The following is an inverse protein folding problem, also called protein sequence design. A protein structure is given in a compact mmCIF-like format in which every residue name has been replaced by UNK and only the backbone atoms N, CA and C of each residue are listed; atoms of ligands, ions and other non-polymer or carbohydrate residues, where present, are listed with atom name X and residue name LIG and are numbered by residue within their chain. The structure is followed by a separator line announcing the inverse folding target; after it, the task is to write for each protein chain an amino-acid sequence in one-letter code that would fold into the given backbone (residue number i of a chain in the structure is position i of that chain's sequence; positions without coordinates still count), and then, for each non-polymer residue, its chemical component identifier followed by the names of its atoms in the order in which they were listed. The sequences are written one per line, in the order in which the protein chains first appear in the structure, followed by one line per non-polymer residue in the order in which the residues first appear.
data_IF_268620316477
#
_entry.id   IF_268620316477
#
_cell.length_a   1.000
_cell.length_b   1.000
_cell.length_c   1.000
_cell.angle_alpha   90.00
_cell.angle_beta   90.00
_cell.angle_gamma   90.00
#
_symmetry.space_group_name_H-M   'P 1'
#
loop_
_entity.id
_entity.type
_entity.pdbx_description
1 polymer ?
#
# COMPACT_ATOMS: atom_id res chain seq x y z
N UNK A 1 -85.34 2.51 15.65
CA UNK A 1 -84.48 1.28 15.46
C UNK A 1 -82.86 1.89 15.84
N UNK A 2 -81.94 2.17 16.51
CA UNK A 2 -80.65 2.40 17.04
C UNK A 2 -79.75 1.07 16.88
N UNK A 3 -78.92 1.58 16.09
CA UNK A 3 -77.33 0.87 16.33
C UNK A 3 -75.98 1.58 16.11
N UNK A 4 -75.48 1.37 17.48
CA UNK A 4 -74.15 2.00 17.93
C UNK A 4 -73.01 1.89 16.74
N UNK A 5 -72.10 2.80 17.08
CA UNK A 5 -71.36 3.09 16.93
C UNK A 5 -69.94 2.12 17.29
N UNK A 6 -69.30 1.73 16.63
CA UNK A 6 -67.19 2.06 17.43
C UNK A 6 -66.63 1.26 16.16
N UNK A 7 -65.44 2.04 15.59
CA UNK A 7 -64.45 1.49 14.56
C UNK A 7 -63.36 2.87 15.51
N UNK A 8 -63.08 1.96 16.10
CA UNK A 8 -61.37 2.42 16.91
C UNK A 8 -59.96 2.09 15.60
N UNK A 9 -59.42 2.63 14.73
CA UNK A 9 -58.36 2.41 14.49
C UNK A 9 -57.03 3.24 15.02
N UNK A 10 -56.55 2.27 15.79
CA UNK A 10 -55.50 2.55 16.66
C UNK A 10 -54.28 3.31 15.64
N UNK A 11 -54.35 5.23 15.77
CA UNK A 11 -52.75 5.48 15.22
C UNK A 11 -51.51 5.74 16.11
N UNK A 12 -51.19 4.21 16.04
CA UNK A 12 -49.46 4.80 16.63
C UNK A 12 -48.85 5.46 16.21
N UNK A 13 -48.16 6.63 16.23
CA UNK A 13 -46.70 7.63 15.70
C UNK A 13 -45.87 6.39 15.67
N UNK A 14 -45.70 6.94 14.24
CA UNK A 14 -44.51 6.38 13.60
C UNK A 14 -43.16 7.47 14.31
N UNK A 15 -42.72 6.15 14.88
CA UNK A 15 -41.41 6.54 15.66
C UNK A 15 -40.36 7.20 14.41
N UNK A 16 -39.73 8.42 14.30
CA UNK A 16 -38.92 9.17 12.94
C UNK A 16 -37.66 7.86 13.17
N UNK A 17 -37.49 7.07 12.16
CA UNK A 17 -36.03 5.78 12.18
C UNK A 17 -35.17 7.42 12.13
N UNK A 18 -34.09 7.87 13.44
CA UNK A 18 -33.19 8.12 12.95
C UNK A 18 -32.13 7.55 12.13
N UNK A 19 -31.73 7.91 10.72
CA UNK A 19 -30.44 7.49 10.36
C UNK A 19 -29.07 6.75 11.76
N UNK A 20 -29.11 5.65 11.90
CA UNK A 20 -28.17 5.24 12.70
C UNK A 20 -26.91 5.54 12.82
N UNK A 21 -26.07 6.73 13.05
CA UNK A 21 -25.04 6.98 12.78
C UNK A 21 -23.87 5.64 13.52
N UNK A 22 -23.81 4.18 12.65
CA UNK A 22 -23.17 3.23 12.92
C UNK A 22 -22.24 3.48 12.28
N UNK A 23 -20.89 3.69 12.49
CA UNK A 23 -19.52 3.56 12.46
C UNK A 23 -18.16 3.78 11.05
N UNK A 24 -18.16 5.22 11.05
CA UNK A 24 -17.50 5.06 10.07
C UNK A 24 -16.46 4.52 9.39
N UNK A 25 -15.89 3.38 10.70
CA UNK A 25 -14.57 2.38 10.76
C UNK A 25 -15.73 1.39 9.99
N UNK A 26 -16.63 0.95 10.22
CA UNK A 26 -16.89 -0.22 9.25
C UNK A 26 -17.11 0.31 7.57
N UNK A 27 -17.10 1.35 7.04
CA UNK A 27 -17.37 1.64 5.91
C UNK A 27 -15.93 2.36 5.15
N UNK A 28 -14.97 2.12 6.51
CA UNK A 28 -13.72 2.62 5.98
C UNK A 28 -12.75 1.11 5.11
N UNK A 29 -13.45 -0.05 6.10
CA UNK A 29 -12.97 -1.18 5.87
C UNK A 29 -13.59 -1.72 4.35
N UNK A 30 -14.85 -1.36 4.63
CA UNK A 30 -15.88 -2.36 3.38
C UNK A 30 -15.65 -2.17 2.42
N UNK A 31 -15.37 -0.79 1.96
CA UNK A 31 -15.07 0.21 0.79
C UNK A 31 -13.71 -0.71 -0.12
N UNK A 32 -12.57 -0.53 0.15
CA UNK A 32 -11.54 -1.16 -0.31
C UNK A 32 -11.46 -3.05 -0.68
N UNK A 33 -12.17 -3.33 0.67
CA UNK A 33 -12.70 -4.96 0.39
C UNK A 33 -13.58 -5.37 -0.85
N UNK A 34 -14.86 -4.47 -0.75
CA UNK A 34 -15.65 -4.29 -2.15
C UNK A 34 -14.74 -3.98 -3.35
N UNK A 35 -14.04 -3.34 -3.43
CA UNK A 35 -13.38 -2.40 -4.62
C UNK A 35 -12.69 -4.17 -4.89
N UNK A 36 -11.48 -4.63 -4.01
CA UNK A 36 -10.73 -6.06 -4.51
C UNK A 36 -11.61 -6.95 -5.00
N UNK A 37 -12.61 -7.26 -3.92
CA UNK A 37 -13.28 -8.36 -4.23
C UNK A 37 -14.06 -8.34 -6.02
N UNK A 38 -14.37 -7.05 -7.14
CA UNK A 38 -15.00 -6.75 -7.60
C UNK A 38 -13.87 -6.95 -8.70
N UNK A 39 -12.86 -6.87 -8.64
CA UNK A 39 -11.49 -6.53 -9.29
C UNK A 39 -10.93 -7.79 -9.03
N UNK A 40 -10.95 -8.89 -8.58
CA UNK A 40 -10.16 -9.21 -7.58
C UNK A 40 -9.28 -10.44 -8.88
N UNK A 41 -9.19 -10.91 -9.92
CA UNK A 41 -8.10 -11.02 -11.02
C UNK A 41 -7.01 -10.11 -11.41
N UNK A 42 -7.66 -8.88 -11.27
CA UNK A 42 -6.51 -7.99 -11.42
C UNK A 42 -5.71 -7.29 -10.08
N UNK A 43 -6.31 -7.48 -9.23
CA UNK A 43 -5.77 -7.84 -7.74
C UNK A 43 -4.57 -8.77 -7.66
N UNK A 44 -4.92 -9.68 -8.12
CA UNK A 44 -3.98 -11.23 -7.97
C UNK A 44 -2.78 -10.97 -8.62
N UNK A 45 -2.78 -10.78 -10.35
CA UNK A 45 -2.05 -10.14 -11.34
C UNK A 45 -1.10 -9.17 -10.39
N UNK A 46 -1.64 -8.01 -9.99
CA UNK A 46 -0.70 -6.78 -9.55
C UNK A 46 0.28 -7.63 -8.47
N UNK A 47 -0.25 -8.06 -7.30
CA UNK A 47 0.69 -8.85 -6.72
C UNK A 47 1.41 -10.07 -6.82
N UNK A 48 0.85 -10.61 -8.00
CA UNK A 48 2.14 -11.46 -8.93
C UNK A 48 3.11 -10.89 -9.14
N UNK A 49 2.90 -9.64 -9.79
CA UNK A 49 3.94 -8.73 -10.29
C UNK A 49 4.66 -8.37 -9.27
N UNK A 50 4.02 -7.57 -8.55
CA UNK A 50 5.06 -6.97 -7.65
C UNK A 50 5.70 -8.12 -6.56
N UNK A 51 5.71 -8.46 -5.90
CA UNK A 51 6.31 -9.63 -5.06
C UNK A 51 7.46 -10.75 -6.29
N UNK A 52 6.68 -11.01 -7.14
CA UNK A 52 7.90 -11.12 -8.59
C UNK A 52 8.61 -10.63 -8.92
N UNK A 53 8.46 -9.32 -9.00
CA UNK A 53 10.00 -8.36 -9.10
C UNK A 53 10.83 -7.96 -7.95
N UNK A 54 10.31 -7.72 -6.69
CA UNK A 54 11.11 -8.27 -6.20
C UNK A 54 11.94 -9.26 -5.91
N UNK A 55 11.24 -10.31 -5.64
CA UNK A 55 12.06 -12.02 -5.42
C UNK A 55 13.17 -12.01 -7.03
N UNK A 56 12.85 -11.36 -8.14
CA UNK A 56 13.45 -11.41 -9.05
C UNK A 56 14.66 -10.61 -9.31
N UNK A 57 14.49 -9.35 -8.52
CA UNK A 57 15.63 -8.73 -8.73
C UNK A 57 16.38 -8.95 -7.52
N UNK A 58 16.07 -9.45 -6.06
CA UNK A 58 16.91 -10.03 -4.86
C UNK A 58 17.83 -10.99 -5.59
N UNK A 59 17.52 -12.25 -6.23
CA UNK A 59 18.08 -13.17 -7.04
C UNK A 59 18.89 -12.58 -8.06
N UNK A 60 18.95 -11.24 -9.03
CA UNK A 60 19.86 -11.19 -10.26
C UNK A 60 20.69 -10.48 -9.46
N UNK A 61 20.47 -9.27 -8.16
CA UNK A 61 21.27 -9.42 -7.09
C UNK A 61 22.36 -10.18 -7.26
N UNK A 62 21.93 -11.51 -6.48
CA UNK A 62 22.72 -12.56 -5.26
C UNK A 62 23.52 -13.73 -6.84
N UNK A 63 23.04 -13.02 -7.96
CA UNK A 63 23.79 -14.19 -9.07
C UNK A 63 24.92 -12.81 -9.63
N UNK A 64 24.69 -11.40 -9.89
CA UNK A 64 25.24 -10.37 -10.22
C UNK A 64 25.76 -9.46 -8.84
N UNK A 65 26.58 -9.87 -8.49
CA UNK A 65 26.93 -8.92 -6.93
C UNK A 65 27.73 -7.42 -7.42
N UNK A 66 27.95 -7.00 -8.73
CA UNK A 66 28.76 -6.12 -9.16
C UNK A 66 27.02 -5.21 -9.27
N UNK A 67 26.01 -5.60 -9.36
CA UNK A 67 24.45 -4.75 -9.18
C UNK A 67 24.32 -4.29 -7.78
N UNK A 68 24.91 -5.42 -6.67
CA UNK A 68 24.88 -4.44 -5.33
C UNK A 68 25.87 -3.87 -4.89
N UNK A 69 26.56 -3.60 -5.71
CA UNK A 69 28.22 -2.63 -5.25
C UNK A 69 27.48 -1.61 -6.11
N UNK A 70 26.58 -1.43 -7.09
CA UNK A 70 26.56 -0.55 -7.70
C UNK A 70 25.12 -0.08 -6.37
N UNK A 71 24.15 -0.26 -6.60
CA UNK A 71 23.26 -0.15 -5.57
C UNK A 71 23.62 0.53 -3.96
N UNK A 72 24.60 0.07 -3.29
CA UNK A 72 24.99 0.10 -2.20
C UNK A 72 25.91 1.42 -2.16
N UNK A 73 26.69 1.83 -3.86
CA UNK A 73 27.53 3.30 -4.11
C UNK A 73 26.06 4.49 -4.16
N UNK A 74 25.29 3.63 -5.39
CA UNK A 74 24.06 4.96 -4.63
C UNK A 74 23.25 5.48 -3.60
N UNK A 75 23.47 4.19 -2.97
CA UNK A 75 22.57 4.48 -1.16
C UNK A 75 23.36 5.69 -0.36
N UNK A 76 25.07 5.43 -0.35
CA UNK A 76 25.61 6.49 -0.06
C UNK A 76 25.54 7.47 -0.79
N UNK A 77 25.81 7.70 -1.87
CA UNK A 77 25.52 9.21 -2.71
C UNK A 77 24.45 9.70 -2.72
N UNK A 78 23.26 9.40 -2.32
CA UNK A 78 22.30 10.06 -2.19
C UNK A 78 22.12 10.10 -0.89
N UNK A 79 22.87 9.82 0.44
CA UNK A 79 22.46 10.26 1.74
C UNK A 79 21.54 9.07 2.59
N UNK A 80 21.44 8.13 1.47
CA UNK A 80 20.46 7.20 2.80
C UNK A 80 20.80 6.88 3.78
N UNK A 81 22.16 6.07 3.40
CA UNK A 81 23.30 5.39 4.52
C UNK A 81 23.25 6.57 5.80
N UNK A 82 23.69 7.81 5.69
CA UNK A 82 23.83 8.50 6.68
C UNK A 82 23.06 9.15 7.25
N UNK A 83 21.58 9.33 6.84
CA UNK A 83 20.30 9.55 7.35
C UNK A 83 19.82 8.23 8.25
N UNK A 84 20.05 7.10 7.66
CA UNK A 84 20.03 5.54 8.78
C UNK A 84 20.65 5.79 9.50
N UNK A 85 22.29 6.26 9.76
CA UNK A 85 22.94 5.95 10.72
C UNK A 85 22.98 7.08 11.80
N UNK A 86 21.93 8.22 11.13
CA UNK A 86 22.02 9.47 12.39
C UNK A 86 20.56 9.27 13.00
N UNK A 87 19.13 8.41 12.84
CA UNK A 87 18.27 8.33 13.22
C UNK A 87 18.32 6.88 14.02
N UNK A 88 18.97 6.20 13.60
CA UNK A 88 19.31 4.84 14.43
C UNK A 88 19.24 4.60 15.73
N UNK A 89 19.61 5.49 16.35
CA UNK A 89 19.27 5.97 17.89
C UNK A 89 17.90 6.45 18.55
N UNK A 90 17.27 7.15 17.50
CA UNK A 90 15.76 7.09 17.64
C UNK A 90 14.91 6.76 17.34
N UNK A 91 14.42 5.16 17.34
CA UNK A 91 13.26 4.59 16.47
C UNK A 91 11.98 5.36 16.18
N UNK A 92 11.65 5.60 16.90
CA UNK A 92 10.56 7.10 16.58
C UNK A 92 10.76 7.77 15.62
N UNK A 93 11.43 8.81 15.61
CA UNK A 93 12.54 9.14 14.22
C UNK A 93 12.67 8.85 13.23
N UNK A 94 13.21 7.98 13.25
CA UNK A 94 13.22 6.69 11.98
C UNK A 94 12.14 6.07 11.48
N UNK A 95 11.24 5.69 12.40
CA UNK A 95 9.69 5.01 11.44
C UNK A 95 9.37 6.38 10.88
N UNK A 96 9.02 7.48 11.64
CA UNK A 96 8.70 8.39 10.71
C UNK A 96 9.14 9.00 9.60
N UNK A 97 11.09 8.54 9.68
CA UNK A 97 11.42 9.14 8.18
C UNK A 97 10.81 8.09 6.98
N UNK A 98 11.17 6.86 7.61
CA UNK A 98 10.55 5.32 6.85
C UNK A 98 9.01 5.49 6.44
N UNK A 99 8.02 5.94 7.15
CA UNK A 99 6.90 6.33 6.62
C UNK A 99 7.23 7.57 5.98
N UNK A 100 7.58 8.87 5.67
CA UNK A 100 7.58 9.77 4.64
C UNK A 100 8.15 9.49 3.33
N UNK A 101 8.94 8.57 3.76
CA UNK A 101 9.99 7.82 2.59
C UNK A 101 9.00 7.00 1.51
N UNK A 102 7.94 6.28 2.39
CA UNK A 102 7.05 5.18 1.95
C UNK A 102 6.31 5.89 1.19
N UNK A 103 5.86 6.74 1.95
CA UNK A 103 4.24 7.77 1.28
C UNK A 103 4.75 8.95 0.37
N UNK A 104 5.73 9.20 0.41
CA UNK A 104 6.41 9.73 -0.87
C UNK A 104 6.64 9.16 -2.14
N UNK A 105 7.31 7.79 -1.57
CA UNK A 105 7.51 6.79 -3.09
C UNK A 105 6.27 6.67 -3.58
N UNK A 106 5.38 5.91 -2.71
CA UNK A 106 3.65 5.52 -3.42
C UNK A 106 3.04 6.64 -4.13
N UNK A 107 3.49 8.25 -3.46
CA UNK A 107 3.19 9.23 -4.20
C UNK A 107 3.91 9.66 -5.95
N UNK A 108 4.91 9.95 -5.45
CA UNK A 108 5.92 10.23 -6.75
C UNK A 108 6.03 9.07 -7.71
N UNK A 109 5.85 7.82 -7.45
CA UNK A 109 6.68 6.54 -8.69
C UNK A 109 4.99 6.27 -9.15
N UNK A 110 3.96 5.75 -8.03
CA UNK A 110 2.36 5.39 -8.15
C UNK A 110 1.70 6.49 -9.01
N UNK A 111 1.12 7.13 -7.87
CA UNK A 111 -0.06 7.75 -7.49
C UNK A 111 -0.23 9.24 -8.59
N UNK A 112 0.65 10.00 -8.45
CA UNK A 112 0.64 11.11 -9.38
C UNK A 112 1.30 10.95 -11.40
N UNK A 113 2.03 9.97 -11.49
CA UNK A 113 2.06 9.62 -12.77
C UNK A 113 0.67 9.08 -13.82
N UNK A 114 0.28 8.43 -12.65
CA UNK A 114 -1.32 7.60 -13.08
C UNK A 114 -2.54 8.60 -13.02
N UNK A 115 -2.53 10.09 -12.36
CA UNK A 115 -3.21 11.03 -12.67
C UNK A 115 -2.63 11.42 -13.87
N UNK A 116 -1.77 11.35 -14.52
CA UNK A 116 -1.83 12.50 -15.67
C UNK A 116 -1.70 11.75 -17.34
N UNK A 117 -1.01 10.33 -16.95
CA UNK A 117 -1.10 9.09 -17.56
C UNK A 117 -1.61 7.78 -17.27
N UNK A 118 -2.40 7.06 -17.95
CA UNK A 118 -2.81 6.47 -17.20
C UNK A 118 -2.01 5.11 -17.51
N UNK A 119 -2.52 4.72 -16.41
CA UNK A 119 -1.11 3.53 -16.12
C UNK A 119 0.05 3.64 -15.82
N UNK A 120 0.85 5.05 -16.15
CA UNK A 120 1.92 5.42 -15.97
C UNK A 120 2.35 4.82 -14.90
N UNK A 121 1.92 4.72 -13.38
CA UNK A 121 2.49 4.28 -12.25
C UNK A 121 3.00 3.32 -12.17
N UNK A 122 2.09 2.22 -13.00
CA UNK A 122 2.59 1.10 -12.88
C UNK A 122 3.91 0.64 -13.63
N UNK A 123 3.90 0.96 -14.74
CA UNK A 123 5.38 1.33 -15.11
C UNK A 123 6.79 1.80 -14.57
N UNK A 124 6.12 2.81 -14.22
CA UNK A 124 7.55 3.33 -13.16
C UNK A 124 7.51 2.66 -12.00
N UNK A 125 6.72 2.31 -11.53
CA UNK A 125 6.91 1.56 -10.19
C UNK A 125 7.40 0.14 -10.44
N UNK A 126 7.28 -0.86 -11.55
CA UNK A 126 7.36 -2.11 -11.87
C UNK A 126 9.08 -2.08 -11.63
N UNK A 127 9.57 -0.91 -12.54
CA UNK A 127 10.99 -0.86 -13.02
C UNK A 127 11.51 -0.49 -11.35
N UNK A 128 10.81 0.50 -10.39
CA UNK A 128 11.05 0.73 -9.24
C UNK A 128 10.99 -0.63 -8.22
N UNK A 129 10.05 -1.37 -8.39
CA UNK A 129 10.03 -2.42 -7.21
C UNK A 129 11.27 -3.38 -7.76
N UNK A 130 11.88 -3.55 -8.95
CA UNK A 130 12.66 -4.08 -9.48
C UNK A 130 13.81 -3.97 -8.85
N UNK A 131 14.15 -2.68 -9.07
CA UNK A 131 15.02 -1.96 -8.47
C UNK A 131 15.57 -1.81 -7.14
N UNK A 132 14.68 -1.85 -6.28
CA UNK A 132 14.30 -2.20 -4.56
C UNK A 132 14.71 -3.27 -4.43
N UNK A 133 13.93 -5.08 -5.08
CA UNK A 133 15.13 -6.02 -5.25
C UNK A 133 16.28 -6.25 -5.12
N UNK A 134 16.69 -5.53 -5.92
CA UNK A 134 18.40 -5.32 -6.04
C UNK A 134 18.93 -5.07 -5.07
N UNK A 135 18.43 -4.15 -4.10
CA UNK A 135 18.95 -3.01 -2.99
C UNK A 135 18.72 -4.17 -2.11
N UNK A 136 18.00 -5.12 -1.77
CA UNK A 136 17.89 -5.78 -0.58
C UNK A 136 19.06 -7.06 -0.81
N UNK A 137 19.02 -7.17 -1.73
CA UNK A 137 20.72 -8.72 -1.47
C UNK A 137 21.11 -8.21 -0.63
N UNK A 138 21.38 -9.30 0.37
CA UNK A 138 22.25 -9.16 1.18
C UNK A 138 23.71 -9.36 1.03
N UNK A 139 24.69 -8.26 0.56
CA UNK A 139 26.03 -8.16 0.83
C UNK A 139 26.94 -8.69 1.49
N UNK A 140 26.37 -8.78 2.81
CA UNK A 140 27.54 -9.22 3.95
C UNK A 140 26.60 -10.16 4.41
N UNK A 141 26.90 -11.38 5.99
CA UNK A 141 26.21 -12.18 6.83
C UNK A 141 25.48 -11.30 7.72
N UNK A 142 26.00 -10.19 8.18
CA UNK A 142 24.99 -9.32 9.01
C UNK A 142 23.88 -8.50 8.31
N UNK A 143 24.13 -8.06 7.04
CA UNK A 143 22.72 -8.02 5.85
C UNK A 143 21.51 -9.16 6.23
N UNK A 144 22.53 -10.56 5.95
CA UNK A 144 21.90 -11.74 5.25
C UNK A 144 20.64 -11.94 6.97
N UNK A 145 20.83 -11.55 8.02
CA UNK A 145 20.92 -11.96 9.80
C UNK A 145 19.42 -10.42 9.74
N UNK A 146 19.99 -9.36 9.06
CA UNK A 146 19.02 -8.22 9.36
C UNK A 146 17.88 -8.38 8.30
N UNK A 147 17.84 -9.18 7.43
CA UNK A 147 16.64 -9.50 6.53
C UNK A 147 15.74 -10.81 6.84
N UNK A 148 15.78 -11.13 8.15
CA UNK A 148 14.63 -11.93 8.96
C UNK A 148 14.10 -11.03 9.24
N UNK A 149 13.89 -10.10 10.62
CA UNK A 149 13.17 -9.19 10.86
C UNK A 149 12.44 -8.52 9.44
N UNK A 150 13.38 -7.76 8.61
CA UNK A 150 13.33 -7.00 7.49
C UNK A 150 11.97 -7.64 6.89
N UNK A 151 11.98 -8.92 6.39
CA UNK A 151 11.47 -9.85 5.18
C UNK A 151 9.84 -9.38 6.26
N UNK A 152 9.81 -8.63 7.23
CA UNK A 152 8.24 -8.55 7.04
C UNK A 152 7.39 -7.58 7.68
N UNK A 153 8.31 -6.58 7.01
CA UNK A 153 8.63 -5.06 6.75
C UNK A 153 8.42 -4.74 5.03
N UNK A 154 8.97 -6.07 4.29
CA UNK A 154 9.21 -6.09 2.78
C UNK A 154 7.65 -6.19 2.32
N UNK A 155 7.55 -7.73 3.32
CA UNK A 155 5.90 -8.06 3.14
C UNK A 155 4.64 -7.17 2.94
N UNK A 156 4.75 -6.27 3.98
CA UNK A 156 3.36 -5.09 4.53
C UNK A 156 3.61 -4.11 3.79
N UNK A 157 5.17 -3.49 3.26
CA UNK A 157 5.22 -2.35 2.72
C UNK A 157 4.82 -2.67 0.95
N UNK A 158 5.57 -3.89 0.62
CA UNK A 158 4.88 -4.48 -1.18
C UNK A 158 3.79 -4.68 -0.68
N UNK A 159 2.95 -5.03 0.28
CA UNK A 159 1.24 -5.00 0.16
C UNK A 159 0.77 -3.90 -0.23
N UNK A 160 1.17 -3.43 0.59
CA UNK A 160 0.97 -1.05 -0.02
C UNK A 160 0.76 -0.71 -0.78
N UNK A 161 1.53 -0.89 -1.66
CA UNK A 161 2.45 -0.40 -2.91
C UNK A 161 1.67 -1.27 -3.86
N UNK A 162 1.61 -2.88 -3.58
CA UNK A 162 0.61 -3.42 -4.81
C UNK A 162 -1.01 -2.82 -4.52
N UNK A 163 -1.32 -2.31 -3.36
CA UNK A 163 -2.49 -1.84 -3.80
C UNK A 163 -2.56 -0.42 -4.06
N UNK A 164 -1.48 0.48 -4.06
CA UNK A 164 -1.48 1.45 -5.00
C UNK A 164 -1.48 1.31 -6.39
N UNK A 165 -0.67 0.26 -6.93
CA UNK A 165 -0.94 0.10 -8.17
C UNK A 165 -1.63 -0.61 -8.73
N UNK A 166 -2.68 -0.97 -7.86
CA UNK A 166 -4.22 -1.57 -7.68
C UNK A 166 -5.04 -0.38 -8.44
N UNK A 167 -5.14 0.40 -7.41
CA UNK A 167 -5.71 2.05 -7.46
C UNK A 167 -5.15 2.43 -8.68
N UNK A 168 -4.06 2.46 -9.12
CA UNK A 168 -4.06 3.40 -10.61
C UNK A 168 -4.04 2.49 -12.13
N UNK A 169 -4.24 1.14 -11.64
CA UNK A 169 -5.38 0.23 -12.49
C UNK A 169 -6.72 0.75 -12.74
N UNK A 170 -7.22 0.69 -11.68
CA UNK A 170 -8.66 1.17 -11.72
C UNK A 170 -8.89 2.20 -12.78
N UNK A 171 -7.99 3.41 -11.98
CA UNK A 171 -8.05 4.90 -12.14
C UNK A 171 -7.70 4.92 -13.86
N UNK A 172 -6.53 4.04 -14.61
CA UNK A 172 -6.47 3.87 -15.49
C UNK A 172 -7.58 3.41 -16.48
N UNK A 173 -7.82 2.22 -16.26
CA UNK A 173 -9.13 1.54 -16.73
C UNK A 173 -10.35 2.11 -16.98
N UNK A 174 -10.84 3.04 -15.63
CA UNK A 174 -11.85 3.70 -15.70
C UNK A 174 -11.88 5.20 -16.36
N UNK A 175 -10.88 5.62 -16.59
CA UNK A 175 -10.42 6.49 -17.28
C UNK A 175 -10.66 6.08 -19.02
N UNK A 176 -9.66 4.83 -19.56
CA UNK A 176 -9.58 4.91 -20.63
C UNK A 176 -10.97 3.96 -21.24
N UNK A 177 -12.01 3.57 -20.19
CA UNK A 177 -12.91 2.34 -20.65
C UNK A 177 -14.18 2.76 -19.49
N UNK A 178 -14.44 3.65 -20.02
CA UNK A 178 -15.72 4.18 -18.90
C UNK A 178 -16.89 3.09 -18.96
N UNK A 179 -17.43 2.56 -19.52
CA UNK A 179 -18.26 1.59 -20.01
C UNK A 179 -17.97 0.62 -19.10
N UNK A 180 -16.81 -0.47 -17.77
CA UNK A 180 -16.51 -0.99 -17.71
C UNK A 180 -17.11 -0.73 -16.31
N UNK A 181 -17.16 0.16 -15.70
CA UNK A 181 -17.61 1.06 -14.35
C UNK A 181 -19.14 1.55 -14.61
N UNK A 182 -20.19 1.31 -15.62
CA UNK A 182 -20.96 2.07 -16.10
C UNK A 182 -21.40 3.35 -16.00
N UNK A 183 -19.91 4.48 -16.39
CA UNK A 183 -19.99 5.78 -16.66
C UNK A 183 -20.28 6.03 -17.85
N UNK A 184 -20.90 7.08 -18.56
CA UNK A 184 -21.71 7.37 -19.40
C UNK A 184 -20.00 8.00 -21.01
N UNK A 185 -19.22 8.77 -20.15
CA UNK A 185 -18.00 9.39 -20.38
C UNK A 185 -16.82 9.26 -19.61
N UNK A 186 -15.42 9.77 -20.40
CA UNK A 186 -14.43 9.53 -19.92
C UNK A 186 -14.36 10.78 -18.35
N UNK A 187 -14.59 11.78 -18.30
CA UNK A 187 -14.97 12.70 -16.97
C UNK A 187 -15.59 12.11 -16.16
N UNK A 188 -16.61 11.66 -15.91
CA UNK A 188 -17.20 10.41 -15.19
C UNK A 188 -16.53 9.30 -14.91
N UNK A 189 -15.74 8.82 -15.66
CA UNK A 189 -14.94 7.44 -15.50
C UNK A 189 -13.96 8.06 -14.53
N UNK A 190 -12.45 8.85 -14.84
CA UNK A 190 -11.82 9.23 -13.98
C UNK A 190 -12.02 9.43 -13.07
N UNK A 191 -12.87 10.51 -12.48
CA UNK A 191 -13.49 10.63 -10.83
C UNK A 191 -13.91 9.68 -10.02
N UNK A 192 -14.37 8.68 -11.14
CA UNK A 192 -14.84 7.51 -10.11
C UNK A 192 -13.93 6.26 -9.85
N UNK A 193 -13.00 6.58 -10.78
CA UNK A 193 -11.11 5.88 -10.49
C UNK A 193 -10.84 6.52 -9.26
N UNK A 194 -10.29 8.16 -9.67
CA UNK A 194 -9.91 8.60 -8.57
C UNK A 194 -10.41 8.30 -7.24
N UNK A 195 -12.20 8.25 -6.67
CA UNK A 195 -12.38 8.01 -5.61
C UNK A 195 -12.19 6.18 -5.44
N UNK A 196 -12.12 5.87 -5.75
CA UNK A 196 -11.41 4.05 -5.79
C UNK A 196 -10.19 4.10 -5.25
N UNK A 197 -9.59 4.56 -6.70
CA UNK A 197 -7.89 5.09 -5.63
C UNK A 197 -8.20 5.84 -4.54
N UNK A 198 -8.73 6.74 -4.00
CA UNK A 198 -8.92 7.38 -2.83
C UNK A 198 -8.58 6.74 -1.74
N UNK A 199 -9.72 5.23 -2.31
CA UNK A 199 -10.27 4.50 -0.91
C UNK A 199 -8.86 4.06 -0.39
N UNK A 200 -8.31 2.93 -2.17
CA UNK A 200 -7.31 2.07 -1.39
C UNK A 200 -5.93 2.90 -1.30
N UNK A 201 -5.69 3.96 -1.73
CA UNK A 201 -4.69 4.84 -0.96
C UNK A 201 -4.51 5.12 0.66
N UNK A 202 -6.10 5.03 0.86
CA UNK A 202 -6.02 5.32 2.04
C UNK A 202 -5.59 4.20 3.05
N UNK A 203 -6.26 2.99 2.41
CA UNK A 203 -6.11 1.77 3.11
C UNK A 203 -4.69 1.45 3.56
N UNK A 204 -3.49 1.73 2.58
CA UNK A 204 -2.45 1.48 2.82
C UNK A 204 -1.56 2.03 3.99
N UNK A 205 -2.08 3.70 4.28
CA UNK A 205 -2.10 3.99 5.63
C UNK A 205 -1.53 3.11 6.62
N UNK A 206 -2.35 2.28 7.34
CA UNK A 206 -2.12 1.43 8.28
C UNK A 206 -1.04 0.73 8.18
N UNK A 207 -0.49 -0.19 7.06
CA UNK A 207 0.34 -1.10 6.17
C UNK A 207 1.92 -0.21 6.79
N UNK A 208 1.94 1.01 6.17
CA UNK A 208 2.56 1.90 6.21
C UNK A 208 3.29 2.23 7.18
N UNK A 209 2.20 2.70 8.29
CA UNK A 209 2.48 2.99 9.61
C UNK A 209 3.06 1.98 10.70
N UNK A 210 2.27 0.51 10.14
CA UNK A 210 3.07 -0.50 11.09
C UNK A 210 4.12 -0.87 10.57
N UNK A 211 4.74 -1.36 9.10
CA UNK A 211 5.91 -1.48 8.59
C UNK A 211 6.65 -0.45 9.23
N UNK A 212 6.56 0.87 8.85
CA UNK A 212 7.56 1.89 9.68
C UNK A 212 8.15 1.30 11.05
N UNK A 213 7.17 1.37 11.73
CA UNK A 213 7.32 1.16 12.99
C UNK A 213 8.22 -0.25 13.45
N UNK A 214 7.84 -1.17 12.65
CA UNK A 214 8.08 -2.99 12.79
C UNK A 214 9.79 -2.73 12.38
N UNK A 215 9.95 -1.84 10.85
CA UNK A 215 11.34 -1.74 10.61
C UNK A 215 12.62 -0.80 11.74
N UNK A 216 12.10 0.20 12.40
CA UNK A 216 12.53 0.88 12.15
C UNK A 216 13.10 0.04 14.08
N UNK A 217 12.29 -0.33 14.93
CA UNK A 217 12.32 -1.31 16.11
C UNK A 217 13.07 -2.65 15.86
N UNK A 218 12.80 -2.57 15.26
CA UNK A 218 13.59 -4.56 14.32
C UNK A 218 15.14 -4.22 14.27
N UNK A 219 15.09 -3.02 13.53
CA UNK A 219 16.90 -2.72 13.32
C UNK A 219 17.06 -2.66 14.25
N UNK A 220 16.71 -2.30 15.17
CA UNK A 220 17.63 -1.66 16.77
C UNK A 220 17.18 -2.51 17.88
N UNK A 221 16.59 -3.41 17.87
CA UNK A 221 16.11 -4.24 18.54
C UNK A 221 16.48 -5.98 18.95
N UNK A 222 15.97 -6.20 17.04
CA UNK A 222 16.22 -7.71 16.89
C UNK A 222 17.69 -7.84 16.15
N UNK A 223 17.99 -7.26 15.57
CA UNK A 223 19.31 -7.54 14.64
C UNK A 223 20.70 -7.53 15.34
N UNK A 224 20.62 -6.83 16.10
CA UNK A 224 22.17 -7.01 17.35
C UNK A 224 22.16 -7.82 17.83
N UNK A 225 20.76 -8.75 18.33
CA UNK A 225 20.89 -9.77 19.33
C UNK A 225 20.82 -11.09 18.26
N UNK A 226 20.31 -11.29 16.82
CA UNK A 226 20.19 -12.17 16.59
C UNK A 226 21.44 -12.35 15.75
N UNK A 227 22.21 -11.23 15.39
CA UNK A 227 23.42 -11.30 14.62
C UNK A 227 24.47 -11.75 15.91
N UNK A 228 24.28 -11.20 17.02
CA UNK A 228 25.60 -12.09 18.20
C UNK A 228 25.23 -13.61 18.59
N UNK A 229 23.98 -14.37 17.87
CA UNK A 229 23.53 -15.68 18.16
C UNK A 229 23.59 -16.44 16.78
N UNK A 230 23.77 -15.83 15.53
CA UNK A 230 24.04 -16.41 14.29
C UNK A 230 24.87 -16.33 13.81
N UNK A 231 26.18 -15.81 14.34
CA UNK A 231 27.54 -15.38 14.03
C UNK A 231 28.38 -15.21 14.66
#
# INVERSE_FOLDING_TARGET
MSRKTIATKDQSPQRPLTPSAKHPLRRFLRKPFQIIRTNFRAYLTINAIVYGLVITGLVVAMVFPNLSATQAAILEDNGTADLVRSLFNNPWLFSLTILGVNLATGALWIVLPSLIVPFAGIAMFAYKTFTLGLAMAPATKIMAVALIPHSLTILIEFQAYALLMFGAYILGRSWVRPATIGTRNHRQGYVRGLQQLGWLSLSTLPLFIVGAIWEAFSLRYLVPPLTQWLL
#
